data_IF_964487108927
#
_entry.id   IF_964487108927
#
_cell.length_a   1.000
_cell.length_b   1.000
_cell.length_c   1.000
_cell.angle_alpha   90.00
_cell.angle_beta   90.00
_cell.angle_gamma   90.00
#
_symmetry.space_group_name_H-M   'P 1'
#
loop_
_entity.id
_entity.type
_entity.pdbx_description
1 polymer ?
#
# COMPACT_ATOMS: atom_id res chain seq x y z
N UNK A 1 -1.51 10.20 3.88
CA UNK A 1 -1.54 9.40 5.20
C UNK A 1 -1.18 9.45 6.38
N UNK A 2 -1.54 10.58 7.04
CA UNK A 2 -1.56 10.79 8.53
C UNK A 2 -1.74 9.76 9.41
N UNK A 3 -1.01 8.49 10.07
CA UNK A 3 -1.65 7.87 11.17
C UNK A 3 -1.48 8.81 12.18
N UNK A 4 -3.07 8.53 12.50
CA UNK A 4 -3.57 9.07 13.72
C UNK A 4 -2.02 8.47 14.44
N UNK A 5 -1.75 9.02 15.50
CA UNK A 5 -0.90 8.63 16.31
C UNK A 5 -1.56 7.30 17.48
N UNK A 6 -2.67 7.78 17.64
CA UNK A 6 -4.22 6.89 17.99
C UNK A 6 -3.84 5.22 17.52
N UNK A 7 -3.65 5.41 16.41
CA UNK A 7 -3.71 3.74 15.79
C UNK A 7 -2.30 3.14 16.28
N UNK A 8 -1.08 3.87 16.19
CA UNK A 8 0.40 3.02 16.61
C UNK A 8 0.63 2.90 18.04
N UNK A 9 -0.21 3.92 19.13
CA UNK A 9 -0.41 4.31 20.69
C UNK A 9 -0.98 2.65 20.80
N UNK A 10 -2.20 2.60 20.27
CA UNK A 10 -3.19 0.97 20.17
C UNK A 10 -2.10 -0.10 20.12
N UNK A 11 -1.28 -0.39 19.23
CA UNK A 11 -0.27 -1.42 18.88
C UNK A 11 0.79 -1.33 20.06
N UNK A 12 1.28 0.08 20.51
CA UNK A 12 2.14 -0.19 21.09
C UNK A 12 1.73 -0.26 22.94
N UNK A 13 0.35 -0.45 22.69
CA UNK A 13 -0.05 -0.61 24.02
C UNK A 13 -0.17 -2.14 24.33
N UNK A 14 0.15 -3.28 22.92
CA UNK A 14 -0.38 -4.11 23.37
C UNK A 14 0.78 -5.11 24.24
N UNK A 15 0.03 -6.27 25.02
CA UNK A 15 1.46 -7.00 26.30
C UNK A 15 2.26 -7.92 25.32
N UNK A 16 3.07 -8.26 25.89
CA UNK A 16 4.20 -8.94 25.15
C UNK A 16 4.17 -9.90 24.51
N UNK A 17 2.96 -10.90 24.50
CA UNK A 17 2.22 -11.87 23.93
C UNK A 17 1.56 -11.59 22.79
N UNK A 18 0.76 -10.35 23.04
CA UNK A 18 -0.22 -10.02 22.31
C UNK A 18 0.61 -9.31 20.99
N UNK A 19 1.77 -8.45 21.39
CA UNK A 19 2.57 -7.99 20.33
C UNK A 19 3.21 -8.98 19.70
N UNK A 20 3.80 -10.12 20.23
CA UNK A 20 4.13 -11.85 19.43
C UNK A 20 3.09 -11.73 18.26
N UNK A 21 1.65 -12.46 18.85
CA UNK A 21 0.68 -12.94 18.10
C UNK A 21 0.55 -11.74 17.35
N UNK A 22 0.78 -10.75 16.98
CA UNK A 22 0.16 -9.92 15.88
C UNK A 22 1.06 -9.88 14.94
N UNK A 23 2.26 -9.97 15.12
CA UNK A 23 3.95 -10.25 14.49
C UNK A 23 3.51 -11.09 13.72
N UNK A 24 3.18 -12.77 14.11
CA UNK A 24 3.51 -13.76 13.69
C UNK A 24 2.15 -13.94 12.84
N UNK A 25 1.04 -13.38 13.06
CA UNK A 25 -0.12 -13.13 11.97
C UNK A 25 -0.10 -12.21 11.06
N UNK A 26 1.10 -11.21 10.92
CA UNK A 26 1.09 -10.63 10.17
C UNK A 26 2.44 -11.19 9.07
N UNK A 27 2.90 -11.64 9.70
CA UNK A 27 4.16 -12.66 8.86
C UNK A 27 3.56 -13.69 8.20
N UNK A 28 2.69 -14.42 8.51
CA UNK A 28 2.11 -15.47 7.97
C UNK A 28 1.30 -14.86 7.14
N UNK A 29 0.36 -13.60 6.78
CA UNK A 29 -0.23 -13.09 5.77
C UNK A 29 0.28 -12.43 4.93
N UNK A 30 1.48 -12.08 4.85
CA UNK A 30 2.53 -11.84 4.11
C UNK A 30 2.92 -12.63 3.24
N UNK A 31 3.19 -13.54 4.04
CA UNK A 31 3.92 -14.88 3.06
C UNK A 31 3.26 -15.39 2.14
N UNK A 32 2.00 -15.86 2.79
CA UNK A 32 0.83 -16.80 2.05
C UNK A 32 0.45 -15.62 0.82
N UNK A 33 0.22 -14.36 1.03
CA UNK A 33 -0.24 -13.54 -0.43
C UNK A 33 1.33 -13.48 -1.25
N UNK A 34 2.50 -13.55 -0.67
CA UNK A 34 3.78 -12.97 -1.22
C UNK A 34 3.89 -12.06 -1.54
N UNK A 35 3.66 -11.33 -0.23
CA UNK A 35 3.46 -9.52 -0.44
C UNK A 35 4.66 -9.26 0.86
N UNK A 36 5.00 -8.09 0.34
CA UNK A 36 6.45 -7.52 1.63
C UNK A 36 5.89 -5.88 1.92
N UNK A 37 6.35 -5.38 3.30
CA UNK A 37 6.40 -4.28 3.72
C UNK A 37 6.43 -3.21 2.30
N UNK A 38 7.16 -3.62 0.91
CA UNK A 38 7.11 -2.41 0.29
C UNK A 38 6.36 -2.53 -0.97
N UNK A 39 5.02 -3.48 -0.92
CA UNK A 39 3.58 -3.79 -1.45
C UNK A 39 2.74 -3.27 -0.89
N UNK A 40 3.09 -1.76 -0.46
CA UNK A 40 1.73 -1.13 -0.05
C UNK A 40 0.50 -1.06 -0.32
N UNK A 41 0.98 -0.19 -1.68
CA UNK A 41 -0.50 -0.21 -2.37
C UNK A 41 -1.49 -1.85 -2.74
N UNK A 42 -1.01 -2.64 -3.30
CA UNK A 42 -1.10 -4.39 -3.15
C UNK A 42 -2.05 -4.52 -1.79
N UNK A 43 -1.10 -4.02 -0.68
CA UNK A 43 -2.01 -4.66 0.88
C UNK A 43 -2.92 -3.60 0.69
N UNK A 44 -2.78 -2.59 0.34
CA UNK A 44 -3.88 -1.73 1.06
C UNK A 44 -4.97 -1.80 -0.04
N UNK A 45 -5.71 -2.14 -1.46
CA UNK A 45 -6.51 -2.22 -1.93
C UNK A 45 -6.84 -3.95 -1.65
N UNK A 46 -6.35 -4.48 -0.48
CA UNK A 46 -7.36 -5.65 0.22
C UNK A 46 -8.65 -4.86 1.20
N UNK A 47 -8.25 -3.51 1.84
CA UNK A 47 -9.29 -3.72 2.58
C UNK A 47 -9.93 -2.04 2.28
N UNK A 48 -9.08 -1.13 1.04
CA UNK A 48 -9.69 0.08 0.76
C UNK A 48 -9.04 0.07 -0.47
N UNK A 49 -9.84 1.57 -1.33
CA UNK A 49 -9.42 1.98 -2.42
C UNK A 49 -7.80 2.38 -2.43
N UNK A 50 -7.38 1.63 -3.93
CA UNK A 50 -5.64 2.47 -3.99
C UNK A 50 -5.89 4.18 -4.10
N UNK A 51 -4.54 4.45 -3.77
CA UNK A 51 -4.47 5.87 -3.48
C UNK A 51 -4.03 6.49 -5.07
N UNK A 52 -3.55 7.43 -5.61
CA UNK A 52 -3.28 7.68 -6.82
C UNK A 52 -1.97 8.32 -6.31
N UNK A 53 -0.93 7.58 -7.70
CA UNK A 53 0.33 7.88 -6.72
C UNK A 53 1.11 8.98 -7.28
N UNK A 54 -0.11 9.74 -7.92
CA UNK A 54 0.46 11.35 -8.27
C UNK A 54 -0.10 12.54 -7.67
N UNK A 55 -1.06 12.30 -7.37
CA UNK A 55 -1.82 13.33 -6.46
C UNK A 55 -3.07 12.83 -5.14
N UNK A 56 -2.58 11.53 -4.87
CA UNK A 56 -3.57 10.95 -3.50
C UNK A 56 -4.56 10.70 -3.30
N UNK A 57 -5.40 11.17 -4.28
CA UNK A 57 -6.50 10.49 -4.13
C UNK A 57 -6.73 9.55 -3.85
N UNK A 58 -8.07 9.41 -2.83
CA UNK A 58 -8.71 7.73 -3.27
C UNK A 58 -9.66 7.85 -4.28
N UNK A 59 -10.04 8.79 -5.08
CA UNK A 59 -11.30 8.73 -6.09
C UNK A 59 -10.69 7.97 -6.89
N UNK A 60 -10.83 6.54 -7.32
CA UNK A 60 -10.19 5.82 -8.73
C UNK A 60 -11.09 5.09 -8.88
N UNK A 61 -10.87 4.18 -10.27
CA UNK A 61 -11.85 3.22 -10.53
C UNK A 61 -10.83 2.28 -11.12
N UNK A 62 -11.27 0.99 -11.23
CA UNK A 62 -10.41 0.21 -11.89
C UNK A 62 -10.61 0.35 -13.79
N UNK A 63 -9.45 0.27 -14.44
CA UNK A 63 -9.80 0.07 -15.93
C UNK A 63 -8.88 -0.42 -16.41
N UNK A 64 -9.54 -1.80 -16.74
CA UNK A 64 -8.57 -3.26 -17.11
C UNK A 64 -7.50 -3.46 -16.40
N UNK A 65 -7.03 -4.60 -17.20
CA UNK A 65 -5.58 -5.00 -17.01
C UNK A 65 -5.01 -5.33 -18.10
N UNK A 66 -3.32 -4.75 -17.54
CA UNK A 66 -2.35 -4.86 -18.66
C UNK A 66 -1.10 -5.62 -18.06
N UNK A 67 -0.99 -6.27 -18.76
CA UNK A 67 0.13 -7.88 -18.32
C UNK A 67 -0.15 -8.84 -16.89
N UNK A 68 -1.63 -9.02 -17.14
CA UNK A 68 -2.06 -9.88 -15.91
C UNK A 68 -2.25 -8.87 -14.97
N UNK A 69 -1.92 -7.72 -14.63
CA UNK A 69 -1.84 -6.79 -13.58
C UNK A 69 -3.18 -5.63 -13.60
N UNK A 70 -3.85 -5.71 -12.61
CA UNK A 70 -5.24 -4.64 -12.55
C UNK A 70 -4.30 -3.35 -13.16
N UNK A 71 -5.29 -2.36 -13.67
CA UNK A 71 -4.57 -1.24 -13.84
C UNK A 71 -5.97 -0.08 -13.11
N UNK A 72 -5.53 0.59 -12.66
CA UNK A 72 -6.45 1.85 -12.24
C UNK A 72 -6.32 3.18 -12.92
N UNK A 73 -7.23 4.50 -12.73
CA UNK A 73 -7.36 5.17 -13.48
C UNK A 73 -8.06 6.47 -12.35
N UNK A 74 -7.34 7.13 -11.81
CA UNK A 74 -7.53 8.57 -10.72
C UNK A 74 -8.62 9.09 -11.35
N UNK A 75 -9.65 9.39 -11.09
CA UNK A 75 -11.02 10.20 -11.14
C UNK A 75 -10.74 11.61 -11.11
N UNK A 76 -9.36 12.44 -10.50
CA UNK A 76 -9.30 13.65 -9.88
C UNK A 76 -8.28 14.38 -11.12
N UNK A 77 -7.51 13.11 -11.25
CA UNK A 77 -5.96 13.53 -12.33
C UNK A 77 -5.79 12.99 -13.53
N UNK A 78 -6.87 12.03 -13.74
CA UNK A 78 -6.77 11.13 -14.81
C UNK A 78 -5.82 10.22 -14.89
N UNK A 79 -4.59 10.09 -14.07
CA UNK A 79 -3.68 9.42 -13.97
C UNK A 79 -3.73 7.74 -14.25
N UNK A 80 -2.87 6.75 -14.87
CA UNK A 80 -3.03 5.50 -15.07
C UNK A 80 -2.04 4.80 -14.35
N UNK A 81 -2.34 4.12 -13.53
CA UNK A 81 -1.35 3.29 -12.38
C UNK A 81 -1.89 1.70 -12.48
N UNK A 82 -0.51 0.84 -12.06
CA UNK A 82 -0.79 0.09 -11.60
C UNK A 82 -0.63 -0.28 -9.89
N UNK A 83 -1.45 -2.02 -9.49
CA UNK A 83 -1.38 -2.18 -8.07
C UNK A 83 0.08 -2.27 -7.54
N UNK A 84 1.37 -2.08 -8.26
CA UNK A 84 2.31 -2.05 -7.51
C UNK A 84 2.94 -0.59 -7.86
N UNK A 85 2.21 0.77 -8.11
CA UNK A 85 2.20 1.86 -7.61
C UNK A 85 2.65 2.19 -6.17
N UNK A 86 3.87 3.10 -5.67
CA UNK A 86 4.23 3.21 -4.72
C UNK A 86 5.29 2.20 -3.80
N UNK A 87 5.34 0.89 -4.43
CA UNK A 87 6.28 0.09 -4.00
C UNK A 87 7.36 0.42 -4.29
N UNK A 88 8.58 0.05 -3.77
CA UNK A 88 10.08 0.13 -3.37
C UNK A 88 10.30 -0.04 -5.08
N UNK A 89 10.03 -1.04 -5.72
CA UNK A 89 10.08 -1.62 -7.17
C UNK A 89 9.85 -0.37 -8.02
N UNK A 90 8.33 0.54 -7.81
CA UNK A 90 7.60 1.34 -8.04
C UNK A 90 8.61 2.72 -8.22
N UNK A 91 9.21 2.82 -7.27
CA UNK A 91 10.12 3.70 -7.27
C UNK A 91 11.84 3.61 -7.09
N UNK A 92 12.21 2.23 -7.28
CA UNK A 92 13.81 2.18 -7.74
C UNK A 92 13.92 2.60 -9.50
N UNK A 93 12.64 2.32 -10.03
CA UNK A 93 12.38 2.90 -11.59
C UNK A 93 11.84 4.22 -11.38
N UNK A 94 12.26 4.91 -10.47
CA UNK A 94 11.25 6.25 -10.78
C UNK A 94 12.36 7.14 -9.26
N UNK A 95 13.96 6.54 -8.87
CA UNK A 95 13.88 7.25 -8.25
C UNK A 95 14.17 8.51 -7.48
N UNK A 96 14.15 8.87 -8.58
CA UNK A 96 14.02 10.76 -8.00
C UNK A 96 12.66 11.26 -7.07
N UNK A 97 11.74 10.35 -7.27
CA UNK A 97 10.41 9.77 -6.58
C UNK A 97 10.81 9.84 -4.89
N UNK A 98 11.79 9.56 -4.81
CA UNK A 98 12.22 8.47 -2.91
C UNK A 98 13.04 9.90 -2.88
N UNK A 99 13.64 10.73 -3.16
CA UNK A 99 13.92 12.29 -3.05
C UNK A 99 13.62 13.37 -2.56
N UNK A 100 12.43 12.79 -2.77
CA UNK A 100 11.72 14.08 -2.62
C UNK A 100 10.46 13.65 -1.19
N UNK A 101 11.07 12.36 -0.33
CA UNK A 101 10.11 12.22 0.90
C UNK A 101 10.59 12.53 2.24
#
# INVERSE_FOLDING_TARGET
MEYSIENIEKILALTKEGKREFLDNLYEFLNENRLTALDYQRIKILSTAPICPRCDCEYVTKAGVSDGRQVYKCKKCGYRFRETAKSLVYYSHKYYLLMDY
#
